data_IF_280715689219
#
_entry.id   IF_280715689219
#
_cell.length_a   1.000
_cell.length_b   1.000
_cell.length_c   1.000
_cell.angle_alpha   90.00
_cell.angle_beta   90.00
_cell.angle_gamma   90.00
#
_symmetry.space_group_name_H-M   'P 1'
#
loop_
_entity.id
_entity.type
_entity.pdbx_description
1 polymer ?
#
# COMPACT_ATOMS: atom_id res chain seq x y z
N UNK A 1 -10.02 39.32 -18.64
CA UNK A 1 -8.88 39.02 -19.32
C UNK A 1 -7.93 39.08 -18.22
N UNK A 2 -7.27 37.97 -17.91
CA UNK A 2 -7.30 36.50 -18.77
C UNK A 2 -6.53 35.29 -17.37
N UNK A 3 -7.70 34.42 -17.53
CA UNK A 3 -7.26 33.10 -16.51
C UNK A 3 -6.21 32.14 -17.58
N UNK A 4 -4.99 31.86 -16.33
CA UNK A 4 -4.15 30.88 -17.32
C UNK A 4 -3.98 29.82 -16.91
N UNK A 5 -4.90 28.54 -17.56
CA UNK A 5 -5.48 27.90 -17.13
C UNK A 5 -3.92 26.61 -17.84
N UNK A 6 -3.32 26.04 -16.87
CA UNK A 6 -2.14 25.46 -16.95
C UNK A 6 -2.69 23.91 -17.09
N UNK A 7 -2.85 23.44 -18.69
CA UNK A 7 -3.49 22.12 -19.45
C UNK A 7 -2.08 21.11 -19.11
N UNK A 8 -2.11 20.41 -18.34
CA UNK A 8 -0.78 19.17 -18.20
C UNK A 8 -1.54 18.50 -19.08
N UNK A 9 -0.71 18.08 -20.43
CA UNK A 9 -0.91 17.80 -21.19
C UNK A 9 -0.24 16.39 -21.12
N UNK A 10 -1.23 15.47 -20.96
CA UNK A 10 -0.77 13.70 -20.37
C UNK A 10 -0.89 13.54 -22.03
N UNK A 11 0.65 12.88 -22.89
CA UNK A 11 1.41 12.63 -23.80
C UNK A 11 0.54 11.13 -23.65
N UNK A 12 -0.68 10.71 -24.03
CA UNK A 12 -1.28 9.58 -24.39
C UNK A 12 -0.43 8.91 -26.03
N UNK A 13 1.09 8.71 -25.87
CA UNK A 13 1.03 7.49 -27.01
C UNK A 13 0.40 6.51 -26.92
N UNK A 14 -0.77 6.34 -27.68
CA UNK A 14 -1.33 5.00 -28.43
C UNK A 14 -0.15 4.81 -29.19
N UNK A 15 0.99 4.15 -28.94
CA UNK A 15 1.93 3.65 -29.67
C UNK A 15 1.50 1.77 -30.19
N UNK A 16 1.14 1.71 -31.75
CA UNK A 16 1.04 1.08 -31.82
C UNK A 16 2.27 0.06 -32.39
N UNK A 17 2.04 -1.55 -32.34
CA UNK A 17 2.84 -2.54 -31.57
C UNK A 17 4.37 -2.01 -32.09
N UNK A 18 5.66 -1.91 -31.37
CA UNK A 18 6.90 -1.34 -31.72
C UNK A 18 7.33 -1.49 -30.45
N UNK A 19 8.49 -2.53 -30.61
CA UNK A 19 9.63 -2.66 -29.82
C UNK A 19 9.55 -2.02 -28.34
N UNK A 20 8.83 -3.33 -27.29
CA UNK A 20 9.47 -3.31 -25.91
C UNK A 20 10.22 -3.98 -26.11
N UNK A 21 11.61 -3.05 -25.20
CA UNK A 21 12.46 -4.05 -25.01
C UNK A 21 12.28 -4.61 -23.71
N UNK A 22 12.22 -6.04 -23.80
CA UNK A 22 11.67 -6.76 -22.43
C UNK A 22 13.06 -6.75 -21.95
N UNK A 23 13.02 -6.13 -20.26
CA UNK A 23 13.99 -5.75 -19.72
C UNK A 23 13.85 -7.87 -19.42
N UNK A 24 15.11 -8.85 -19.45
CA UNK A 24 14.87 -9.90 -19.51
C UNK A 24 14.35 -10.60 -17.96
N UNK A 25 13.78 -11.91 -18.26
CA UNK A 25 13.04 -12.92 -17.34
C UNK A 25 11.97 -12.34 -16.04
N UNK A 26 11.32 -11.26 -16.46
CA UNK A 26 10.13 -10.66 -15.74
C UNK A 26 8.76 -10.81 -16.78
N UNK A 27 8.21 -12.34 -16.91
CA UNK A 27 6.82 -12.31 -17.28
C UNK A 27 5.87 -13.02 -16.53
N UNK A 28 5.44 -12.33 -15.73
CA UNK A 28 4.02 -12.69 -14.97
C UNK A 28 2.97 -13.30 -15.33
N UNK A 29 2.66 -14.21 -14.84
CA UNK A 29 1.36 -15.29 -15.86
C UNK A 29 0.11 -14.10 -15.44
N UNK A 30 0.22 -12.98 -14.94
CA UNK A 30 -0.73 -12.06 -15.01
C UNK A 30 -0.62 -10.74 -16.50
N UNK A 31 -1.65 -10.15 -17.06
CA UNK A 31 -1.34 -9.27 -17.79
C UNK A 31 -0.89 -8.08 -16.82
N UNK A 32 0.48 -7.01 -17.56
CA UNK A 32 1.36 -6.31 -17.05
C UNK A 32 1.69 -5.61 -18.24
N UNK A 33 1.29 -4.00 -17.64
CA UNK A 33 2.27 -2.76 -18.57
C UNK A 33 2.92 -1.79 -17.79
N UNK A 34 3.91 -1.41 -18.27
CA UNK A 34 4.39 -0.15 -17.33
C UNK A 34 4.17 1.28 -18.09
N UNK A 35 3.94 2.30 -17.49
CA UNK A 35 3.11 3.36 -17.48
C UNK A 35 4.45 4.01 -16.57
N UNK A 36 4.40 5.53 -17.01
CA UNK A 36 5.44 6.59 -16.63
C UNK A 36 4.74 7.91 -16.36
N UNK A 37 5.17 8.55 -15.25
CA UNK A 37 4.13 9.57 -14.65
C UNK A 37 5.02 10.85 -14.11
N UNK A 38 5.07 11.96 -15.24
CA UNK A 38 6.08 12.66 -14.68
C UNK A 38 5.58 13.85 -13.67
N UNK A 39 6.75 13.91 -12.71
CA UNK A 39 8.18 14.11 -12.94
C UNK A 39 8.51 12.30 -12.07
N UNK A 40 9.22 11.66 -12.72
CA UNK A 40 9.99 10.56 -12.04
C UNK A 40 9.57 9.01 -11.26
N UNK A 41 8.17 8.95 -11.78
CA UNK A 41 7.29 7.72 -11.35
C UNK A 41 6.85 6.96 -11.96
N UNK A 42 7.96 5.30 -12.47
CA UNK A 42 7.33 4.17 -12.65
C UNK A 42 6.14 3.77 -12.33
N UNK A 43 5.23 2.97 -13.06
CA UNK A 43 4.23 2.58 -12.63
C UNK A 43 4.32 1.12 -13.37
N UNK A 44 3.65 0.07 -12.39
CA UNK A 44 3.20 -0.77 -13.08
C UNK A 44 1.91 -1.18 -13.17
N UNK A 45 1.33 -1.64 -14.07
CA UNK A 45 -0.67 -2.06 -13.94
C UNK A 45 -0.62 -3.46 -13.92
N UNK A 46 -0.96 -3.97 -13.30
CA UNK A 46 -1.33 -5.54 -13.03
C UNK A 46 -2.73 -6.01 -13.03
N UNK A 47 -2.92 -6.89 -13.80
CA UNK A 47 -4.36 -7.23 -14.04
C UNK A 47 -4.54 -8.53 -14.23
N UNK A 48 -5.61 -9.42 -14.09
CA UNK A 48 -5.77 -11.01 -14.08
C UNK A 48 -5.28 -11.19 -16.22
N UNK A 49 -4.80 -12.74 -16.04
CA UNK A 49 -4.89 -13.15 -17.77
C UNK A 49 -5.25 -13.70 -18.13
N UNK A 50 -6.84 -12.78 -18.55
CA UNK A 50 -8.00 -13.11 -19.30
C UNK A 50 -8.64 -11.88 -19.75
N UNK A 51 -8.64 -11.22 -20.79
CA UNK A 51 -10.19 -10.34 -21.15
C UNK A 51 -11.46 -11.09 -20.61
N UNK A 52 -12.03 -10.14 -20.02
CA UNK A 52 -12.61 -8.82 -19.08
C UNK A 52 -12.79 -9.00 -17.83
N UNK A 53 -11.87 -7.55 -17.11
CA UNK A 53 -12.56 -7.34 -15.93
C UNK A 53 -14.46 -7.55 -16.24
N UNK A 54 -14.82 -7.87 -15.19
CA UNK A 54 -15.95 -8.39 -15.16
C UNK A 54 -17.24 -7.12 -15.53
N UNK A 55 -18.06 -6.88 -16.25
CA UNK A 55 -18.50 -5.12 -16.38
C UNK A 55 -20.04 -5.34 -14.88
N UNK A 56 -19.81 -6.49 -14.47
CA UNK A 56 -20.74 -6.24 -13.67
C UNK A 56 -20.45 -6.68 -11.89
N UNK A 57 -19.02 -6.55 -12.74
CA UNK A 57 -18.18 -6.93 -11.05
C UNK A 57 -17.80 -5.52 -10.30
N UNK A 58 -17.86 -4.28 -8.92
CA UNK A 58 -17.08 -3.91 -8.94
C UNK A 58 -15.32 -3.85 -8.34
N UNK A 59 -14.78 -2.63 -8.94
CA UNK A 59 -13.20 -2.72 -9.05
C UNK A 59 -12.31 -2.00 -7.83
N UNK A 60 -12.23 -3.06 -7.60
CA UNK A 60 -10.72 -2.30 -6.55
C UNK A 60 -9.44 -1.96 -7.31
N UNK A 61 -9.38 -0.61 -6.93
CA UNK A 61 -7.77 -0.49 -7.90
C UNK A 61 -7.21 -0.22 -6.79
N UNK A 62 -6.11 -1.13 -6.28
CA UNK A 62 -4.90 -1.33 -5.00
C UNK A 62 -4.04 -0.28 -5.82
N UNK A 63 -3.52 1.04 -5.13
CA UNK A 63 -2.35 1.90 -5.42
C UNK A 63 -1.08 1.33 -4.36
N UNK A 64 0.05 0.12 -4.31
CA UNK A 64 0.50 0.39 -3.83
C UNK A 64 1.98 1.68 -3.75
N UNK A 65 2.53 2.11 -3.44
CA UNK A 65 3.59 2.73 -2.91
C UNK A 65 5.07 1.78 -2.44
N UNK A 66 5.66 2.26 -3.42
CA UNK A 66 6.89 0.70 -3.18
C UNK A 66 7.73 0.95 -1.50
N UNK A 67 8.31 0.16 -1.42
CA UNK A 67 9.49 0.55 -0.26
C UNK A 67 10.69 1.06 -0.48
N UNK A 68 11.11 1.54 0.44
CA UNK A 68 12.75 2.23 0.05
C UNK A 68 13.86 1.36 -0.09
N UNK A 69 14.36 2.05 -1.54
CA UNK A 69 15.74 1.11 -2.16
C UNK A 69 14.89 -0.24 -2.74
N UNK A 70 13.90 -0.71 -3.40
CA UNK A 70 12.86 -1.47 -3.79
C UNK A 70 12.53 -1.39 -5.27
N UNK A 71 13.01 -1.97 -6.06
CA UNK A 71 12.01 -1.84 -7.61
C UNK A 71 10.51 -1.90 -7.56
N UNK A 72 10.05 -2.20 -8.56
CA UNK A 72 8.99 -2.94 -8.90
C UNK A 72 8.89 -4.40 -9.31
N UNK A 73 10.22 -4.71 -9.77
CA UNK A 73 10.32 -6.33 -9.87
C UNK A 73 10.53 -6.89 -8.77
N UNK A 74 10.97 -6.02 -7.58
CA UNK A 74 11.53 -6.53 -6.47
C UNK A 74 10.57 -6.72 -5.45
N UNK A 75 9.95 -5.75 -5.59
CA UNK A 75 8.38 -5.50 -4.89
C UNK A 75 7.08 -6.90 -5.54
N UNK A 76 7.58 -6.68 -6.74
CA UNK A 76 5.99 -7.80 -7.64
C UNK A 76 6.59 -8.77 -6.80
N UNK A 77 7.97 -9.94 -6.77
CA UNK A 77 8.98 -10.55 -6.51
C UNK A 77 8.32 -11.90 -6.91
N UNK A 78 10.18 -12.50 -6.96
CA UNK A 78 9.67 -13.93 -7.50
C UNK A 78 10.92 -14.86 -7.06
N UNK A 79 10.78 -16.14 -6.64
CA UNK A 79 11.64 -16.89 -6.44
C UNK A 79 13.27 -16.64 -6.61
N UNK A 80 13.95 -16.94 -5.94
CA UNK A 80 15.66 -16.48 -6.57
C UNK A 80 16.12 -17.07 -5.58
N UNK A 81 17.69 -17.90 -6.27
CA UNK A 81 18.57 -19.09 -5.19
C UNK A 81 19.51 -17.93 -5.09
N UNK A 82 19.87 -16.70 -5.70
CA UNK A 82 21.02 -16.10 -5.60
C UNK A 82 20.56 -14.86 -3.80
N UNK A 83 21.39 -14.85 -3.25
CA UNK A 83 21.23 -14.66 -1.99
C UNK A 83 21.61 -12.91 -2.23
N UNK A 84 21.99 -12.53 -3.11
CA UNK A 84 22.57 -11.07 -3.32
C UNK A 84 21.02 -10.47 -3.99
N UNK A 85 19.81 -11.40 -4.41
CA UNK A 85 18.98 -11.20 -5.07
C UNK A 85 17.72 -11.14 -3.87
N UNK A 86 18.30 -11.22 -2.27
CA UNK A 86 16.71 -11.49 -1.50
C UNK A 86 15.58 -10.05 -1.41
N UNK A 87 15.92 -8.83 -2.40
CA UNK A 87 14.77 -8.22 -2.57
C UNK A 87 13.48 -8.91 -3.12
N UNK A 88 14.05 -9.51 -4.05
CA UNK A 88 12.96 -10.14 -4.65
C UNK A 88 12.18 -11.06 -3.64
N UNK A 89 12.69 -11.66 -2.85
CA UNK A 89 11.86 -12.30 -1.76
C UNK A 89 11.30 -11.76 -0.13
N UNK A 90 11.04 -10.45 -0.12
CA UNK A 90 10.84 -10.10 1.05
C UNK A 90 9.21 -9.15 0.58
N UNK A 91 8.87 -9.38 -0.41
CA UNK A 91 7.48 -8.59 -0.31
C UNK A 91 6.27 -9.33 -1.17
N UNK A 92 6.43 -10.20 -2.44
CA UNK A 92 5.88 -10.89 -2.86
C UNK A 92 4.58 -10.37 -3.69
N UNK A 93 4.31 -9.21 -3.64
CA UNK A 93 3.15 -8.59 -3.77
C UNK A 93 2.17 -8.89 -4.62
N UNK A 94 3.20 -9.43 -5.92
CA UNK A 94 2.11 -10.14 -7.37
C UNK A 94 1.82 -11.33 -6.89
N UNK A 95 2.59 -12.21 -5.92
CA UNK A 95 2.13 -13.52 -5.75
C UNK A 95 0.90 -13.29 -4.56
N UNK A 96 1.08 -12.27 -3.61
CA UNK A 96 -0.29 -12.19 -2.68
C UNK A 96 -1.40 -11.71 -3.36
N UNK A 97 -1.39 -10.61 -4.54
CA UNK A 97 -2.50 -10.37 -5.15
C UNK A 97 -3.18 -11.36 -6.00
N UNK A 98 -2.40 -12.20 -6.95
CA UNK A 98 -3.08 -13.49 -6.86
C UNK A 98 -3.82 -14.28 -6.19
N UNK A 99 -3.26 -14.42 -5.01
CA UNK A 99 -4.08 -15.24 -3.79
C UNK A 99 -5.03 -14.36 -3.78
N UNK A 100 -5.39 -13.01 -3.61
CA UNK A 100 -6.25 -12.47 -2.88
C UNK A 100 -7.21 -12.21 -4.25
N UNK A 101 -6.96 -12.43 -5.31
CA UNK A 101 -8.20 -12.87 -6.80
C UNK A 101 -8.97 -13.93 -6.11
N UNK A 102 -8.52 -14.80 -5.31
CA UNK A 102 -9.16 -16.29 -5.49
C UNK A 102 -9.79 -16.47 -4.35
N UNK A 103 -9.72 -15.10 -3.51
CA UNK A 103 -10.52 -14.98 -2.73
C UNK A 103 -11.69 -14.35 -2.42
N UNK A 104 -11.10 -12.64 -3.24
CA UNK A 104 -12.34 -11.94 -3.66
C UNK A 104 -12.80 -12.20 -4.70
N UNK A 105 -13.71 -13.11 -5.28
CA UNK A 105 -14.10 -13.16 -6.36
C UNK A 105 -15.38 -12.78 -6.80
N UNK A 106 -16.03 -11.74 -6.28
CA UNK A 106 -16.65 -10.72 -6.57
C UNK A 106 -16.37 -9.17 -6.76
N UNK A 107 -15.00 -9.62 -6.81
CA UNK A 107 -14.57 -8.36 -7.40
C UNK A 107 -13.58 -8.36 -8.69
N UNK A 108 -13.74 -7.12 -9.36
CA UNK A 108 -11.95 -6.83 -10.34
C UNK A 108 -10.89 -6.11 -9.35
N UNK A 109 -9.97 -7.16 -9.15
CA UNK A 109 -8.80 -6.59 -8.82
C UNK A 109 -7.58 -6.32 -9.44
N UNK A 110 -7.20 -5.00 -9.14
CA UNK A 110 -5.97 -4.34 -10.27
C UNK A 110 -4.74 -3.94 -9.80
N UNK A 111 -3.84 -4.10 -9.33
CA UNK A 111 -2.39 -3.47 -8.96
C UNK A 111 -1.83 -2.93 -9.75
N UNK A 112 -1.39 -1.56 -8.76
CA UNK A 112 -0.59 -0.65 -9.49
C UNK A 112 0.18 -0.47 -8.61
N UNK A 113 1.41 -0.43 -9.13
CA UNK A 113 2.43 -0.73 -8.35
C UNK A 113 3.21 0.64 -8.83
N UNK A 114 3.41 1.74 -7.69
CA UNK A 114 4.27 3.08 -7.75
C UNK A 114 5.88 2.78 -7.08
N UNK A 115 6.74 3.35 -8.33
CA UNK A 115 8.66 3.35 -8.02
C UNK A 115 8.82 4.93 -8.23
N UNK A 116 8.83 5.41 -7.05
CA UNK A 116 10.06 7.00 -7.67
C UNK A 116 11.24 6.26 -7.95
N UNK A 117 11.89 7.15 -8.90
CA UNK A 117 13.18 7.26 -9.57
C UNK A 117 14.58 6.72 -8.90
N UNK A 118 14.07 7.62 -7.09
CA UNK A 118 15.25 7.44 -6.32
C UNK A 118 14.87 6.36 -5.20
N UNK A 119 13.70 5.51 -5.39
CA UNK A 119 13.30 4.47 -4.68
C UNK A 119 12.86 4.58 -3.41
N UNK A 120 12.66 6.12 -3.64
CA UNK A 120 12.30 6.46 -2.10
C UNK A 120 11.14 7.69 -1.96
N UNK A 121 10.01 7.37 -1.72
CA UNK A 121 8.66 8.15 -2.13
C UNK A 121 8.81 9.33 -0.42
N UNK A 122 9.99 9.67 0.45
CA UNK A 122 10.14 10.95 1.19
C UNK A 122 11.22 11.61 0.20
N UNK A 123 12.05 10.81 -0.48
CA UNK A 123 12.89 11.99 -0.96
C UNK A 123 12.42 12.75 -2.57
N UNK A 124 11.42 11.77 -3.14
CA UNK A 124 10.85 12.43 -4.12
C UNK A 124 9.87 13.50 -3.78
N UNK A 125 8.72 13.18 -2.71
CA UNK A 125 8.03 14.62 -2.13
C UNK A 125 8.82 15.64 -1.49
N UNK A 126 9.97 15.53 -0.85
CA UNK A 126 11.06 16.56 -0.67
C UNK A 126 11.49 17.69 -1.71
N UNK A 127 12.13 16.37 -3.23
CA UNK A 127 12.31 17.28 -4.62
C UNK A 127 11.02 17.97 -5.25
N UNK A 128 10.18 17.74 -5.15
CA UNK A 128 9.12 17.93 -5.95
C UNK A 128 8.39 18.92 -4.83
N UNK A 129 8.33 19.89 -4.64
CA UNK A 129 7.47 21.49 -4.01
C UNK A 129 5.68 20.79 -3.92
N UNK A 130 5.32 20.95 -5.05
CA UNK A 130 3.86 20.64 -5.85
C UNK A 130 4.13 18.76 -5.59
N UNK A 131 4.24 18.48 -4.74
CA UNK A 131 4.45 16.47 -4.65
C UNK A 131 2.40 16.40 -4.32
N UNK A 132 2.19 17.04 -3.21
CA UNK A 132 0.46 16.54 -3.35
C UNK A 132 -0.01 16.50 -4.10
N UNK A 133 0.06 17.65 -5.42
CA UNK A 133 -0.65 18.00 -6.43
C UNK A 133 -0.82 16.95 -7.23
N UNK A 134 1.34 16.71 -7.95
CA UNK A 134 1.38 15.41 -8.39
C UNK A 134 0.70 14.09 -7.89
N UNK A 135 0.80 13.51 -7.04
CA UNK A 135 0.59 12.73 -6.20
C UNK A 135 -1.74 12.36 -6.25
N UNK A 136 -1.86 13.45 -6.20
CA UNK A 136 -3.30 13.54 -6.93
C UNK A 136 -4.19 13.39 -7.86
N UNK A 137 -2.59 14.42 -8.94
CA UNK A 137 -2.73 14.11 -10.49
C UNK A 137 -2.94 13.11 -10.94
N UNK A 138 -1.67 11.86 -9.88
CA UNK A 138 -1.61 10.95 -10.82
C UNK A 138 -2.69 9.98 -10.63
N UNK A 139 -3.11 9.51 -9.03
CA UNK A 139 -4.47 8.83 -8.68
C UNK A 139 -5.40 8.94 -9.72
N UNK A 140 -5.78 10.62 -9.85
CA UNK A 140 -7.14 10.95 -10.86
C UNK A 140 -7.05 10.33 -11.92
N UNK A 141 -5.69 10.44 -12.76
CA UNK A 141 -5.39 9.34 -14.03
C UNK A 141 -5.75 8.06 -13.87
N UNK A 142 -5.08 7.61 -13.07
CA UNK A 142 -5.17 6.24 -12.92
C UNK A 142 -6.73 5.52 -12.39
N UNK A 143 -7.48 6.91 -12.21
CA UNK A 143 -8.99 6.35 -11.98
C UNK A 143 -9.84 6.52 -12.96
N UNK A 144 -9.58 7.47 -13.85
CA UNK A 144 -9.82 7.96 -15.23
C UNK A 144 -9.83 6.85 -16.19
N UNK A 145 -8.88 6.14 -15.43
CA UNK A 145 -8.23 4.79 -16.79
C UNK A 145 -9.58 3.87 -16.95
N UNK A 146 -9.57 3.32 -15.39
CA UNK A 146 -11.43 3.01 -15.30
C UNK A 146 -12.20 3.42 -14.36
N UNK A 147 -12.52 4.21 -15.72
CA UNK A 147 -13.47 5.20 -15.07
C UNK A 147 -14.95 4.05 -15.70
N UNK A 148 -15.07 3.36 -16.59
CA UNK A 148 -16.10 2.57 -16.93
C UNK A 148 -16.79 1.79 -15.79
N UNK A 149 -15.98 1.50 -14.67
CA UNK A 149 -15.90 0.55 -13.23
C UNK A 149 -16.37 1.02 -11.97
N UNK A 150 -16.35 2.97 -12.26
CA UNK A 150 -16.25 3.51 -11.14
C UNK A 150 -15.33 2.83 -9.48
N UNK A 151 -13.63 2.95 -9.75
CA UNK A 151 -13.04 1.89 -8.89
C UNK A 151 -13.13 2.41 -7.75
N UNK A 152 -13.41 1.77 -6.53
CA UNK A 152 -12.78 2.14 -5.68
C UNK A 152 -11.34 1.91 -5.24
N UNK A 153 -11.00 2.92 -4.77
CA UNK A 153 -9.45 3.31 -4.48
C UNK A 153 -8.96 2.79 -3.22
N UNK A 154 -8.37 1.74 -2.99
CA UNK A 154 -7.37 0.70 -2.01
C UNK A 154 -5.94 1.92 -2.11
N UNK A 155 -5.76 2.72 -0.67
CA UNK A 155 -4.30 3.43 -1.10
C UNK A 155 -3.33 2.34 0.07
N UNK A 156 -2.43 1.78 -0.43
CA UNK A 156 -1.57 0.69 0.26
C UNK A 156 -0.10 1.04 0.11
N UNK A 157 0.84 0.79 0.95
CA UNK A 157 2.18 0.50 0.77
C UNK A 157 3.23 0.62 1.35
N UNK A 158 4.12 0.27 2.10
CA UNK A 158 5.26 -0.41 3.09
C UNK A 158 6.54 0.47 2.75
N UNK A 159 6.54 0.67 4.23
CA UNK A 159 8.79 1.52 4.11
C UNK A 159 8.07 3.40 4.17
N UNK A 160 9.33 3.38 3.34
CA UNK A 160 8.63 4.68 2.34
C UNK A 160 7.37 5.24 1.58
N UNK A 161 6.79 4.41 1.46
CA UNK A 161 5.61 4.14 0.67
C UNK A 161 3.98 4.73 1.16
N UNK A 162 5.03 4.91 2.73
CA UNK A 162 3.64 5.61 3.34
C UNK A 162 3.51 7.11 3.50
N UNK A 163 4.84 7.45 2.78
CA UNK A 163 5.08 8.78 2.36
C UNK A 163 4.07 9.34 0.98
N UNK A 164 4.05 8.49 0.70
CA UNK A 164 3.12 9.04 -1.03
C UNK A 164 1.78 8.86 -0.57
N UNK A 165 0.97 7.92 0.40
CA UNK A 165 -0.37 7.93 1.06
C UNK A 165 -0.49 9.47 2.25
N UNK A 166 0.56 9.55 2.77
CA UNK A 166 0.38 11.18 3.72
C UNK A 166 0.82 12.03 2.50
N UNK A 167 1.40 11.97 1.56
CA UNK A 167 1.14 13.46 0.72
C UNK A 167 -0.18 13.34 -0.10
N UNK A 168 -1.00 12.36 -0.11
CA UNK A 168 -2.31 12.37 -0.84
C UNK A 168 -3.22 13.08 0.46
N UNK A 169 -3.06 12.45 1.62
CA UNK A 169 -3.84 12.95 2.61
C UNK A 169 -3.73 14.72 3.15
N UNK A 170 -2.54 14.87 2.82
CA UNK A 170 -1.96 16.21 2.98
C UNK A 170 -2.57 17.13 1.68
N UNK A 171 -3.02 16.56 0.92
CA UNK A 171 -2.81 17.90 -0.27
C UNK A 171 -4.59 17.91 -0.08
N UNK A 172 -5.36 16.90 0.35
CA UNK A 172 -6.71 16.85 0.70
C UNK A 172 -7.64 17.56 1.63
N UNK A 173 -8.41 18.44 1.84
CA UNK A 173 -9.13 19.29 2.61
C UNK A 173 -9.92 17.87 3.33
N UNK A 174 -10.70 16.79 2.61
CA UNK A 174 -11.18 16.24 3.15
C UNK A 174 -10.56 14.58 2.16
N UNK A 175 -10.58 13.80 2.73
CA UNK A 175 -10.28 12.40 1.56
C UNK A 175 -11.50 12.18 0.70
N UNK A 176 -11.44 11.85 -0.45
CA UNK A 176 -12.38 11.85 -1.46
C UNK A 176 -13.25 10.46 -1.22
N UNK A 177 -14.82 10.64 -1.26
CA UNK A 177 -15.08 9.55 -1.34
C UNK A 177 -15.20 8.20 -1.94
N UNK A 178 -14.07 8.39 -3.33
CA UNK A 178 -13.94 6.96 -4.11
C UNK A 178 -12.62 5.85 -2.97
N UNK A 179 -12.15 6.56 -2.10
CA UNK A 179 -11.19 5.97 -1.34
C UNK A 179 -11.95 5.18 -0.28
N UNK A 180 -11.72 3.69 -0.82
CA UNK A 180 -12.67 2.92 0.24
C UNK A 180 -11.62 2.17 1.54
N UNK A 181 -10.09 2.27 1.26
CA UNK A 181 -9.37 1.53 2.42
C UNK A 181 -7.78 2.88 2.14
N UNK A 182 -8.08 2.91 3.45
CA UNK A 182 -5.90 3.37 3.17
C UNK A 182 -5.46 2.17 4.36
N UNK A 183 -4.13 1.61 4.15
CA UNK A 183 -3.54 0.50 4.92
C UNK A 183 -2.17 1.33 4.87
N UNK A 184 -1.31 0.86 6.20
CA UNK A 184 0.28 1.27 6.27
C UNK A 184 0.77 -0.35 6.51
N UNK A 185 1.57 -0.08 6.06
CA UNK A 185 2.32 -1.92 5.85
C UNK A 185 3.84 -1.01 6.50
N UNK A 186 4.03 -1.11 8.01
CA UNK A 186 4.96 -0.39 8.46
C UNK A 186 5.42 0.61 8.14
N UNK A 187 4.46 1.87 7.58
CA UNK A 187 4.78 3.06 7.03
C UNK A 187 4.16 3.87 7.00
N UNK A 188 3.33 3.96 8.47
CA UNK A 188 2.99 5.05 9.12
C UNK A 188 3.70 6.36 9.83
N UNK A 189 4.99 6.50 9.76
CA UNK A 189 5.92 7.72 10.26
C UNK A 189 5.52 8.83 10.19
N UNK A 190 4.58 9.31 9.11
CA UNK A 190 4.76 10.44 8.70
C UNK A 190 3.34 11.03 9.57
N UNK A 191 3.23 10.23 10.59
CA UNK A 191 1.51 10.35 11.12
C UNK A 191 1.74 11.34 12.39
N UNK A 192 1.05 12.30 12.26
CA UNK A 192 0.63 13.44 13.21
C UNK A 192 -0.91 13.82 13.47
N UNK A 193 -1.21 13.78 14.94
CA UNK A 193 -2.57 14.19 15.32
C UNK A 193 -3.08 15.39 13.97
N UNK A 194 -2.58 16.46 14.22
CA UNK A 194 -2.79 17.76 13.19
C UNK A 194 -3.14 17.96 11.69
N UNK A 195 -1.83 17.09 11.27
CA UNK A 195 -2.65 16.84 9.65
C UNK A 195 -3.50 16.14 9.49
N UNK A 196 -3.77 15.01 10.15
CA UNK A 196 -4.36 13.33 10.15
C UNK A 196 -5.55 12.99 10.54
N UNK A 197 -5.56 13.21 11.65
CA UNK A 197 -6.40 12.41 12.61
C UNK A 197 -7.73 12.93 12.63
N UNK A 198 -8.11 14.25 12.43
CA UNK A 198 -9.70 14.58 11.68
C UNK A 198 -10.06 14.30 10.42
N UNK A 199 -9.07 14.08 9.47
CA UNK A 199 -9.48 13.90 8.35
C UNK A 199 -9.57 12.33 8.24
N UNK A 200 -8.95 11.39 8.76
CA UNK A 200 -9.27 10.14 8.73
C UNK A 200 -10.78 9.68 9.45
N UNK A 201 -10.38 10.28 10.38
CA UNK A 201 -12.02 9.93 11.62
C UNK A 201 -13.01 10.96 10.73
N UNK A 202 -12.98 11.78 10.10
CA UNK A 202 -14.39 12.32 9.00
C UNK A 202 -14.49 11.34 7.93
N UNK A 203 -13.61 10.59 7.24
CA UNK A 203 -13.87 9.85 6.52
C UNK A 203 -14.20 8.21 7.21
N UNK A 204 -13.68 7.61 8.21
CA UNK A 204 -14.25 6.90 8.48
C UNK A 204 -15.77 6.75 9.10
N UNK A 205 -15.87 8.26 9.41
CA UNK A 205 -17.53 8.56 9.57
C UNK A 205 -18.28 8.32 8.58
N UNK A 206 -17.98 8.85 7.50
CA UNK A 206 -18.68 8.94 6.05
C UNK A 206 -19.14 8.45 5.45
N UNK A 207 -18.78 6.73 5.84
CA UNK A 207 -18.76 5.45 5.61
C UNK A 207 -18.89 3.81 5.66
N UNK A 208 -19.77 3.08 6.46
CA UNK A 208 -19.23 2.10 7.00
C UNK A 208 -18.25 0.93 6.48
N UNK A 209 -18.20 1.34 4.82
CA UNK A 209 -16.77 0.62 4.06
C UNK A 209 -16.08 1.25 4.33
N UNK A 210 -15.79 2.43 4.90
CA UNK A 210 -14.13 2.98 4.87
C UNK A 210 -12.99 2.18 6.05
N UNK A 211 -12.15 1.62 5.32
CA UNK A 211 -11.37 0.91 6.49
C UNK A 211 -10.05 1.16 6.60
N UNK A 212 -9.37 1.52 7.31
CA UNK A 212 -8.21 2.07 8.42
C UNK A 212 -7.83 0.68 8.90
N UNK A 213 -6.28 0.60 8.15
CA UNK A 213 -5.64 -0.87 8.68
C UNK A 213 -4.34 -0.35 8.82
N UNK A 214 -3.51 -0.85 10.38
CA UNK A 214 -2.26 -0.47 10.15
C UNK A 214 -1.38 -1.54 11.07
N UNK A 215 -0.45 -2.17 10.02
CA UNK A 215 0.35 -3.29 10.53
C UNK A 215 1.25 -2.41 11.24
N UNK A 216 1.94 -3.05 12.11
CA UNK A 216 3.17 -2.40 12.36
C UNK A 216 4.17 -3.87 13.61
N UNK A 217 5.08 -3.61 13.65
CA UNK A 217 6.14 -4.41 14.99
C UNK A 217 6.71 -3.62 16.52
N UNK A 218 7.37 -3.43 17.12
CA UNK A 218 7.79 -2.94 18.01
C UNK A 218 8.80 -3.23 17.45
N UNK A 219 9.35 -1.60 17.52
CA UNK A 219 10.75 -1.27 16.35
C UNK A 219 11.49 -0.64 17.23
N UNK A 220 10.99 -0.68 18.70
CA UNK A 220 11.83 0.38 19.91
C UNK A 220 12.72 0.27 19.64
N UNK A 221 13.24 -1.70 20.41
CA UNK A 221 14.29 -1.78 20.93
C UNK A 221 15.34 -2.58 19.76
N UNK A 222 14.92 -2.05 18.26
CA UNK A 222 15.87 -3.09 17.21
C UNK A 222 17.17 -2.37 17.05
N UNK A 223 18.29 -2.79 16.44
CA UNK A 223 19.82 -2.28 16.62
C UNK A 223 19.98 -2.97 15.49
N UNK A 224 20.89 -2.31 14.41
CA UNK A 224 21.97 -2.62 13.34
C UNK A 224 23.03 -2.47 14.19
N UNK A 225 23.83 -2.87 14.20
CA UNK A 225 25.53 -3.48 14.52
C UNK A 225 25.55 -2.29 15.72
N UNK A 226 24.70 -2.71 17.22
CA UNK A 226 25.07 -2.27 17.80
C UNK A 226 24.23 -0.58 18.14
N UNK A 227 23.68 -0.21 17.50
CA UNK A 227 23.03 1.11 16.75
C UNK A 227 21.73 0.84 16.71
N UNK A 228 20.70 1.71 17.63
CA UNK A 228 19.58 1.75 17.35
C UNK A 228 19.03 2.24 16.06
N UNK A 229 18.26 1.14 15.14
CA UNK A 229 17.56 1.95 14.35
C UNK A 229 16.40 2.76 14.31
N UNK A 230 15.82 3.21 15.40
CA UNK A 230 14.14 4.10 15.37
C UNK A 230 14.76 4.72 16.51
N UNK A 231 14.74 6.46 15.98
CA UNK A 231 15.18 7.22 17.20
C UNK A 231 14.25 7.02 18.76
N UNK A 232 14.24 7.81 19.72
CA UNK A 232 13.63 7.36 20.70
C UNK A 232 11.93 7.56 21.25
N UNK A 233 11.80 8.85 20.12
CA UNK A 233 10.21 8.83 19.66
C UNK A 233 9.94 9.07 17.99
N UNK A 234 10.43 8.08 17.79
CA UNK A 234 10.21 7.64 16.10
C UNK A 234 9.96 6.27 15.98
N UNK A 235 9.70 5.92 14.51
CA UNK A 235 9.42 4.21 14.67
C UNK A 235 8.11 4.02 14.44
N UNK A 236 7.04 2.96 14.14
CA UNK A 236 6.07 2.87 13.56
C UNK A 236 5.32 2.26 14.59
N UNK A 237 5.58 1.63 15.57
CA UNK A 237 5.38 1.48 16.71
C UNK A 237 4.98 2.19 17.82
N UNK A 238 5.75 3.67 17.72
CA UNK A 238 4.82 5.11 18.37
C UNK A 238 4.02 4.75 17.97
N UNK A 239 3.88 5.44 16.32
CA UNK A 239 2.98 6.14 15.37
C UNK A 239 1.80 5.52 15.48
N UNK A 240 1.70 3.70 15.62
CA UNK A 240 0.62 3.63 15.79
C UNK A 240 -0.29 3.44 17.26
N UNK A 241 0.82 3.47 18.35
CA UNK A 241 0.03 3.82 19.44
C UNK A 241 -0.51 5.58 19.29
N UNK A 242 0.13 6.30 18.74
CA UNK A 242 -0.31 7.94 18.72
C UNK A 242 -1.59 7.65 17.90
N UNK A 243 -1.76 6.89 17.04
CA UNK A 243 -3.03 6.96 16.40
C UNK A 243 -4.32 6.05 16.95
N UNK A 244 -3.49 5.09 17.60
CA UNK A 244 -4.48 4.25 18.79
C UNK A 244 -5.15 5.48 19.68
N UNK A 245 -4.01 6.40 20.63
CA UNK A 245 -4.71 7.12 21.34
C UNK A 245 -5.64 8.06 21.20
N UNK A 246 -4.92 8.84 19.85
CA UNK A 246 -6.09 9.90 19.07
C UNK A 246 -7.52 9.30 18.95
N UNK A 247 -7.78 8.06 18.47
CA UNK A 247 -8.66 7.06 18.03
C UNK A 247 -9.68 7.14 19.38
N UNK A 248 -9.36 7.09 20.31
CA UNK A 248 -10.00 6.29 21.52
C UNK A 248 -11.04 6.97 22.32
N UNK A 249 -11.11 8.22 21.54
CA UNK A 249 -12.28 9.23 22.39
C UNK A 249 -13.38 8.92 21.16
N UNK A 250 -13.59 8.95 20.06
CA UNK A 250 -14.61 8.61 19.05
C UNK A 250 -14.55 6.81 18.56
N UNK A 251 -14.09 6.25 18.76
CA UNK A 251 -13.79 4.92 18.40
C UNK A 251 -13.88 3.87 19.65
N UNK A 252 -14.98 2.99 19.47
CA UNK A 252 -15.01 1.92 20.57
C UNK A 252 -14.03 0.90 20.25
N UNK A 253 -12.64 1.14 20.74
CA UNK A 253 -11.70 0.32 20.33
C UNK A 253 -11.66 -0.80 21.38
N UNK A 254 -11.39 -2.25 21.23
CA UNK A 254 -11.26 -3.51 21.95
C UNK A 254 -9.84 -3.83 20.50
N UNK A 255 -9.12 -3.85 22.35
CA UNK A 255 -7.97 -4.61 21.65
C UNK A 255 -7.72 -6.24 22.27
N UNK A 256 -7.01 -7.12 21.74
CA UNK A 256 -6.79 -8.20 22.42
C UNK A 256 -5.58 -8.25 22.01
N UNK A 257 -4.48 -9.11 22.67
CA UNK A 257 -3.47 -9.63 22.65
C UNK A 257 -3.26 -11.19 22.95
N UNK A 258 -2.77 -11.74 21.72
CA UNK A 258 -1.99 -12.80 22.20
C UNK A 258 -0.69 -12.78 22.50
N UNK A 259 0.12 -14.20 22.53
CA UNK A 259 1.71 -13.94 23.09
C UNK A 259 2.40 -12.78 22.04
N UNK A 260 2.76 -12.80 21.12
CA UNK A 260 3.61 -11.70 20.20
C UNK A 260 2.33 -11.03 19.41
N UNK A 261 1.38 -11.09 19.19
CA UNK A 261 0.03 -9.71 18.05
C UNK A 261 -0.62 -9.12 19.19
N UNK A 262 -0.50 -7.81 19.13
CA UNK A 262 -1.51 -6.92 19.78
C UNK A 262 -2.16 -6.52 18.62
N UNK A 263 -3.65 -7.09 18.70
CA UNK A 263 -4.43 -6.34 17.69
C UNK A 263 -6.03 -5.22 18.55
N UNK A 264 -5.84 -4.21 17.89
CA UNK A 264 -7.44 -3.13 18.34
C UNK A 264 -7.66 -3.21 17.10
N UNK A 265 -9.69 -3.14 17.40
CA UNK A 265 -10.52 -2.87 16.76
C UNK A 265 -11.37 -2.04 17.15
N UNK A 266 -12.04 -1.04 16.18
CA UNK A 266 -13.24 -0.85 16.76
C UNK A 266 -14.46 -1.22 16.26
N UNK A 267 -15.42 -1.53 16.90
CA UNK A 267 -16.70 -2.06 16.81
C UNK A 267 -18.00 -0.69 15.75
N UNK A 268 -17.30 0.72 16.26
CA UNK A 268 -18.42 1.57 15.46
C UNK A 268 -17.81 2.63 14.03
N UNK A 269 -16.32 2.21 13.90
CA UNK A 269 -15.68 2.37 12.57
C UNK A 269 -14.84 1.25 12.25
N UNK A 270 -14.38 1.97 11.11
CA UNK A 270 -13.31 0.70 9.76
C UNK A 270 -12.05 1.07 10.54
N UNK A 271 -11.81 0.18 11.39
CA UNK A 271 -9.96 0.31 11.86
C UNK A 271 -9.49 -1.04 12.81
N UNK A 272 -8.24 -1.15 12.27
CA UNK A 272 -7.61 -2.13 12.66
C UNK A 272 -6.15 -1.71 12.75
N UNK A 273 -5.91 -1.89 13.90
CA UNK A 273 -4.08 -1.34 14.08
C UNK A 273 -4.04 -2.89 14.94
N UNK A 274 -2.73 -3.07 14.40
CA UNK A 274 -2.28 -4.32 14.38
C UNK A 274 -0.65 -4.88 14.75
N UNK A 275 -0.30 -4.84 15.42
CA UNK A 275 0.97 -4.71 16.26
C UNK A 275 1.90 -5.97 16.21
N UNK A 276 3.13 -6.19 16.04
CA UNK A 276 3.57 -7.50 16.41
C UNK A 276 4.82 -6.95 17.60
N UNK A 277 4.32 -6.98 18.73
CA UNK A 277 5.05 -7.30 19.95
C UNK A 277 6.74 -7.22 20.24
N UNK A 278 7.68 -8.39 19.42
CA UNK A 278 8.81 -8.15 18.55
C UNK A 278 9.71 -8.54 20.29
N UNK A 279 9.38 -9.54 21.33
CA UNK A 279 9.90 -10.10 22.02
C UNK A 279 11.53 -9.99 22.44
N UNK A 280 12.27 -10.21 21.00
CA UNK A 280 13.35 -10.68 20.75
C UNK A 280 13.85 -9.38 19.43
N UNK A 281 13.59 -8.13 19.70
CA UNK A 281 14.19 -7.18 19.00
C UNK A 281 14.94 -7.37 17.99
N UNK A 282 13.79 -8.43 16.65
CA UNK A 282 14.20 -8.62 15.68
C UNK A 282 14.06 -7.48 14.58
N UNK A 283 14.71 -6.84 13.49
CA UNK A 283 14.17 -6.54 12.39
C UNK A 283 13.14 -7.13 11.70
N UNK A 284 11.72 -6.60 11.56
CA UNK A 284 10.83 -7.66 11.26
C UNK A 284 10.35 -7.34 9.95
N UNK A 285 10.59 -5.52 9.93
CA UNK A 285 10.56 -4.37 8.61
C UNK A 285 9.66 -5.13 7.60
N UNK A 286 10.58 -5.86 6.92
CA UNK A 286 10.11 -6.65 5.69
C UNK A 286 9.28 -8.33 5.78
N UNK A 287 9.60 -8.14 7.15
CA UNK A 287 9.09 -10.19 7.60
C UNK A 287 7.70 -10.00 7.57
N UNK A 288 7.00 -8.79 8.12
CA UNK A 288 5.28 -8.74 8.18
C UNK A 288 4.95 -8.55 7.29
N UNK A 289 5.62 -7.96 6.02
CA UNK A 289 4.71 -8.01 4.81
C UNK A 289 5.01 -9.05 3.79
N UNK A 290 6.16 -9.82 3.84
CA UNK A 290 6.93 -11.43 3.63
C UNK A 290 6.07 -12.25 4.25
N UNK A 291 5.72 -12.36 4.86
CA UNK A 291 4.68 -13.16 5.61
C UNK A 291 3.07 -13.13 5.31
N UNK A 292 1.97 -12.54 5.92
CA UNK A 292 1.05 -11.87 5.43
C UNK A 292 -0.23 -11.10 5.29
N UNK A 293 1.47 -9.83 5.18
CA UNK A 293 0.96 -8.64 5.90
C UNK A 293 -0.15 -7.78 4.29
N UNK A 294 0.46 -8.05 3.39
CA UNK A 294 -0.28 -7.43 2.36
C UNK A 294 -1.78 -8.36 2.33
N UNK A 295 -2.06 -9.27 1.91
CA UNK A 295 -3.55 -10.47 2.43
C UNK A 295 -3.95 -9.87 3.32
N UNK A 296 -3.51 -9.52 4.71
CA UNK A 296 -3.90 -9.33 5.75
C UNK A 296 -4.63 -7.98 5.87
N UNK A 297 -3.56 -6.87 5.57
CA UNK A 297 -4.99 -5.59 5.01
C UNK A 297 -5.48 -5.49 4.60
N UNK A 298 -5.28 -6.31 3.20
CA UNK A 298 -6.07 -6.25 2.05
C UNK A 298 -8.17 -6.93 2.60
N UNK A 299 -7.92 -7.82 3.33
CA UNK A 299 -8.98 -8.81 3.76
C UNK A 299 -9.75 -8.56 5.06
N UNK A 300 -8.69 -7.40 5.67
CA UNK A 300 -9.27 -7.02 7.23
C UNK A 300 -10.34 -6.35 7.26
N UNK A 301 -11.54 -7.07 7.88
CA UNK A 301 -12.75 -6.18 7.65
C UNK A 301 -13.50 -6.15 6.65
N UNK A 302 -13.25 -6.97 5.58
CA UNK A 302 -13.81 -7.42 4.64
C UNK A 302 -14.93 -8.94 5.31
N UNK A 303 -16.00 -9.01 4.29
CA UNK A 303 -16.59 -10.41 4.25
C UNK A 303 -15.87 -11.95 4.24
N UNK A 304 -14.92 -11.64 3.72
CA UNK A 304 -13.89 -12.72 2.57
C UNK A 304 -13.17 -13.49 3.86
N UNK A 305 -13.04 -14.68 3.84
CA UNK A 305 -12.56 -15.51 4.69
C UNK A 305 -10.59 -15.23 4.66
N UNK A 306 -10.15 -15.51 5.93
CA UNK A 306 -8.76 -14.98 6.46
C UNK A 306 -8.23 -16.91 6.26
N UNK A 307 -7.64 -17.62 5.35
CA UNK A 307 -7.29 -19.04 5.08
C UNK A 307 -6.50 -19.02 6.05
N UNK A 308 -5.49 -17.92 6.87
CA UNK A 308 -3.99 -17.92 7.05
C UNK A 308 -4.13 -16.88 8.45
N UNK A 309 -3.46 -16.92 9.41
CA UNK A 309 -2.80 -16.51 10.42
C UNK A 309 -1.85 -15.17 10.02
N UNK A 310 -2.31 -14.31 10.63
CA UNK A 310 -1.08 -12.73 10.48
C UNK A 310 0.22 -13.68 11.09
N UNK A 311 0.88 -13.56 10.58
CA UNK A 311 2.68 -13.49 10.90
C UNK A 311 3.08 -15.12 10.71
N UNK A 312 1.74 -15.92 10.43
CA UNK A 312 1.85 -17.93 9.76
C UNK A 312 2.82 -17.54 8.70
N UNK A 313 2.69 -19.14 8.42
CA UNK A 313 3.74 -19.44 6.86
C UNK A 313 2.98 -18.37 6.05
N UNK A 314 3.94 -18.17 5.16
CA UNK A 314 3.40 -17.82 3.41
C UNK A 314 2.18 -18.71 3.16
N UNK A 315 0.88 -17.53 3.35
CA UNK A 315 -0.18 -18.31 2.70
C UNK A 315 0.18 -18.39 1.07
N UNK A 316 0.89 -17.64 0.18
CA UNK A 316 0.65 -17.25 -1.10
C UNK A 316 1.95 -18.02 -2.38
N UNK A 317 2.73 -19.13 -0.77
CA UNK A 317 3.81 -19.79 -1.92
C UNK A 317 3.60 -20.57 -2.87
N UNK A 318 2.42 -21.09 -3.17
CA UNK A 318 2.17 -21.33 -4.80
C UNK A 318 1.63 -20.16 -5.85
N UNK A 319 1.65 -19.15 -5.32
CA UNK A 319 1.36 -17.85 -6.66
C UNK A 319 2.43 -17.06 -6.55
N UNK A 320 4.33 -17.78 -6.10
CA UNK A 320 5.41 -16.61 -5.82
C UNK A 320 5.80 -17.40 -7.46
N UNK A 321 6.53 -16.67 -8.19
CA UNK A 321 7.57 -16.56 -9.62
C UNK A 321 8.21 -17.26 -9.43
N UNK A 322 8.35 -18.02 -10.62
CA UNK A 322 9.86 -19.50 -10.48
C UNK A 322 11.17 -18.40 -10.39
#
# INVERSE_FOLDING_TARGET
>A
MRSLLLILLVFLYLTPHGLFSQSGDFNPPDTSYYLYFEPEIRILINQPKALSLDPEKPLDLIIYALPNGNTIEQTFGKKTSDSLEWRYEIQHIGAQTRMLREISTDKNIILVLLEAKEKSFPSWRRKFINSGELINSLIDSLRLRFKPFSPDIILTGHSGGGSFIFGFINYHKSIPSYVRRISFLDSNYGYTHEEHYLKLLNWLNSSQFNFLSVIAYDDREIELDGKKVVSPTGGTFRRTQDMKSDFQSAAWLNTVNDSVIEKTTSSNLGIELLIHLNPKNLILHTVLVEKNGFLHAMLSGTRYPTPFRFFGDRAYSSFILP
#
